data_IF_337758564377
#
_entry.id   IF_337758564377
#
_cell.length_a   1.000
_cell.length_b   1.000
_cell.length_c   1.000
_cell.angle_alpha   90.00
_cell.angle_beta   90.00
_cell.angle_gamma   90.00
#
_symmetry.space_group_name_H-M   'P 1'
#
loop_
_entity.id
_entity.type
_entity.pdbx_description
1 polymer ?
#
# COMPACT_ATOMS: atom_id res chain seq x y z
N UNK A 1 -13.61 -35.64 5.09
CA UNK A 1 -12.38 -35.15 4.66
C UNK A 1 -12.86 -33.91 3.91
N UNK A 2 -13.02 -32.81 5.11
CA UNK A 2 -13.74 -31.34 4.42
C UNK A 2 -12.62 -30.44 3.33
N UNK A 3 -13.63 -29.94 2.75
CA UNK A 3 -12.62 -28.98 1.45
C UNK A 3 -12.06 -27.79 1.99
N UNK A 4 -10.35 -27.64 2.64
CA UNK A 4 -10.43 -26.16 2.14
C UNK A 4 -10.49 -25.44 0.61
N UNK A 5 -11.33 -25.13 0.77
CA UNK A 5 -11.98 -24.00 -0.05
C UNK A 5 -10.65 -23.16 -0.18
N UNK A 6 -9.89 -22.83 -0.85
CA UNK A 6 -8.54 -21.81 -1.09
C UNK A 6 -10.01 -20.76 -0.77
N UNK A 7 -9.45 -19.51 0.16
CA UNK A 7 -9.86 -18.71 0.46
C UNK A 7 -9.60 -17.61 -0.65
N UNK A 8 -10.16 -17.20 -1.30
CA UNK A 8 -9.18 -16.39 -2.58
C UNK A 8 -9.97 -15.03 -2.22
N UNK A 9 -9.40 -14.15 -2.04
CA UNK A 9 -9.79 -12.28 -1.28
C UNK A 9 -8.66 -11.40 -2.44
N UNK A 10 -9.48 -10.04 -2.43
CA UNK A 10 -9.28 -9.11 -3.15
C UNK A 10 -8.00 -7.88 -1.82
N UNK A 11 -6.84 -8.15 -2.28
CA UNK A 11 -6.18 -7.33 -1.16
C UNK A 11 -5.51 -6.26 -1.93
N UNK A 12 -5.23 -4.76 -1.71
CA UNK A 12 -4.04 -4.31 -2.41
C UNK A 12 -2.70 -4.33 -2.08
N UNK A 13 -1.48 -4.44 -3.08
CA UNK A 13 -0.48 -5.35 -2.75
C UNK A 13 0.22 -4.33 -1.41
N UNK A 14 0.21 -3.26 -1.12
CA UNK A 14 0.84 -2.59 -0.18
C UNK A 14 0.86 -3.09 1.34
N UNK A 15 -0.72 -3.36 1.63
CA UNK A 15 -0.62 -4.12 3.01
C UNK A 15 -0.37 -5.83 3.04
N UNK A 16 0.22 -6.62 2.10
CA UNK A 16 0.30 -7.82 1.65
C UNK A 16 1.75 -8.31 1.17
N UNK A 17 2.75 -7.16 1.13
CA UNK A 17 3.94 -7.34 0.20
C UNK A 17 4.64 -8.19 1.18
N UNK A 18 4.57 -8.22 2.56
CA UNK A 18 5.31 -9.24 3.45
C UNK A 18 5.22 -10.67 3.18
N UNK A 19 3.51 -10.43 2.95
CA UNK A 19 2.91 -11.83 3.26
C UNK A 19 3.11 -12.80 1.76
N UNK A 20 3.15 -11.75 0.33
CA UNK A 20 3.47 -12.15 -0.61
C UNK A 20 5.22 -12.37 -0.63
N UNK A 21 6.22 -11.49 -0.43
CA UNK A 21 7.67 -11.81 -0.38
C UNK A 21 7.92 -12.97 0.55
N UNK A 22 7.15 -13.69 1.94
CA UNK A 22 7.57 -14.69 2.47
C UNK A 22 6.74 -15.95 2.16
N UNK A 23 6.31 -16.17 0.98
CA UNK A 23 5.01 -17.04 0.19
C UNK A 23 3.81 -17.47 1.17
N UNK A 24 3.53 -16.42 2.13
CA UNK A 24 2.25 -16.78 2.70
C UNK A 24 1.15 -16.26 2.12
N UNK A 25 1.34 -15.79 1.89
CA UNK A 25 0.16 -15.25 -0.01
C UNK A 25 0.66 -15.61 -1.28
N UNK A 26 -0.50 -16.19 -2.26
CA UNK A 26 0.00 -16.02 -3.33
C UNK A 26 -0.57 -15.22 -4.56
N UNK A 27 -0.17 -14.66 -5.02
CA UNK A 27 -0.97 -13.77 -6.18
C UNK A 27 -1.50 -14.55 -6.77
N UNK A 28 -2.66 -14.76 -7.55
CA UNK A 28 -3.58 -15.47 -8.60
C UNK A 28 -3.65 -13.97 -9.55
N UNK A 29 -3.45 -14.58 -11.22
CA UNK A 29 -3.40 -14.00 -12.00
C UNK A 29 -5.14 -13.18 -12.44
N UNK A 30 -4.67 -11.94 -12.30
CA UNK A 30 -6.11 -11.22 -12.62
C UNK A 30 -6.70 -10.82 -14.11
N UNK A 31 -7.39 -10.86 -14.27
CA UNK A 31 -8.22 -11.29 -15.78
C UNK A 31 -8.16 -9.42 -16.41
N UNK A 32 -8.38 -8.96 -15.54
CA UNK A 32 -8.12 -6.88 -15.66
C UNK A 32 -7.00 -6.29 -15.91
N UNK A 33 -6.48 -5.49 -15.79
CA UNK A 33 -5.88 -4.35 -15.63
C UNK A 33 -5.59 -4.32 -14.18
N UNK A 34 -4.62 -4.31 -13.23
CA UNK A 34 -4.99 -3.69 -11.92
C UNK A 34 -5.22 -2.20 -11.84
N UNK A 35 -6.01 -1.96 -10.76
CA UNK A 35 -6.20 -0.77 -10.35
C UNK A 35 -4.87 -0.12 -9.71
N UNK A 36 -4.59 0.83 -10.10
CA UNK A 36 -4.10 1.83 -8.91
C UNK A 36 -4.85 3.14 -8.04
N UNK A 37 -5.04 2.96 -6.66
CA UNK A 37 -4.78 3.98 -6.09
C UNK A 37 -4.10 4.45 -5.34
N UNK A 38 -4.29 5.75 -4.95
CA UNK A 38 -3.13 6.96 -4.37
C UNK A 38 -2.91 7.43 -3.03
N UNK A 39 -2.57 6.60 -2.27
CA UNK A 39 -2.90 7.04 -0.75
C UNK A 39 -2.32 8.48 -0.52
N UNK A 40 -3.03 9.21 0.41
CA UNK A 40 -3.09 10.61 0.14
C UNK A 40 -2.45 11.10 1.78
N UNK A 41 -1.69 11.76 2.27
CA UNK A 41 -1.54 11.98 3.63
C UNK A 41 -2.38 13.84 3.52
N UNK A 42 -3.44 13.43 4.26
CA UNK A 42 -4.48 14.04 4.33
C UNK A 42 -4.48 15.23 6.39
N UNK A 43 -4.73 16.19 6.29
CA UNK A 43 -4.83 16.96 7.58
C UNK A 43 -5.88 18.56 7.31
N UNK A 44 -6.91 18.53 8.80
CA UNK A 44 -7.87 19.66 8.68
C UNK A 44 -7.39 20.65 8.35
N UNK A 45 -8.08 21.70 7.01
CA UNK A 45 -7.42 22.99 6.51
C UNK A 45 -7.69 23.97 7.36
N UNK A 46 -8.97 23.86 8.28
CA UNK A 46 -9.35 24.68 9.74
C UNK A 46 -8.39 24.55 10.75
N UNK A 47 -7.68 23.73 10.78
CA UNK A 47 -7.03 23.06 12.62
C UNK A 47 -5.63 23.61 12.48
N UNK A 48 -5.59 24.09 13.57
CA UNK A 48 -3.36 24.16 13.50
C UNK A 48 -2.64 23.16 13.64
N UNK A 49 -2.04 23.02 12.73
CA UNK A 49 -1.10 21.93 12.55
C UNK A 49 0.32 21.62 13.66
N UNK A 50 -0.20 20.99 14.24
CA UNK A 50 1.12 21.14 15.94
C UNK A 50 2.53 20.72 15.18
N UNK A 51 3.48 21.18 15.57
CA UNK A 51 5.20 20.93 15.17
C UNK A 51 5.28 19.18 15.47
N UNK A 52 4.54 18.76 16.40
CA UNK A 52 4.50 16.95 16.50
C UNK A 52 3.54 16.68 14.52
N UNK A 53 2.57 17.25 14.14
CA UNK A 53 2.21 16.46 13.21
C UNK A 53 2.87 17.17 11.80
N UNK A 54 3.60 18.43 12.27
CA UNK A 54 4.55 18.99 10.89
C UNK A 54 5.32 17.97 10.39
N UNK A 55 6.21 17.43 11.50
CA UNK A 55 6.84 16.40 11.78
C UNK A 55 6.42 14.98 11.10
N UNK A 56 5.53 14.36 11.54
CA UNK A 56 4.99 13.57 10.92
C UNK A 56 4.75 13.63 9.63
N UNK A 57 4.10 14.88 8.71
CA UNK A 57 3.77 14.81 7.32
C UNK A 57 5.03 15.16 6.52
N UNK A 58 6.02 15.69 7.49
CA UNK A 58 7.37 15.09 6.90
C UNK A 58 8.23 13.88 6.81
N UNK A 59 7.92 13.27 7.43
CA UNK A 59 8.28 11.72 7.72
C UNK A 59 7.55 10.95 6.59
N UNK A 60 6.03 11.31 6.58
CA UNK A 60 5.77 10.71 5.65
C UNK A 60 5.48 11.07 4.11
N UNK A 61 6.03 12.27 3.62
CA UNK A 61 6.82 12.59 2.46
C UNK A 61 8.06 12.21 2.18
N UNK A 62 8.94 11.99 2.89
CA UNK A 62 10.55 11.45 3.20
C UNK A 62 9.98 9.70 2.82
N UNK A 63 9.17 8.75 3.30
CA UNK A 63 8.79 7.78 2.95
C UNK A 63 8.09 7.37 1.90
N UNK A 64 7.41 8.33 1.12
CA UNK A 64 6.90 8.28 -0.21
C UNK A 64 7.10 8.81 -1.31
N UNK A 65 8.09 9.32 -1.19
CA UNK A 65 9.11 10.23 -2.36
C UNK A 65 10.00 9.47 -2.98
N UNK A 66 10.30 8.19 -2.85
CA UNK A 66 11.64 7.31 -2.90
C UNK A 66 11.38 6.53 -4.11
N UNK A 67 10.28 6.65 -4.80
CA UNK A 67 9.87 5.66 -6.34
C UNK A 67 9.31 5.98 -7.59
N UNK A 68 10.13 7.62 -7.70
CA UNK A 68 10.18 8.21 -8.63
C UNK A 68 11.54 8.14 -9.99
N UNK A 69 11.97 6.89 -8.90
CA UNK A 69 13.76 6.46 -10.28
C UNK A 69 13.49 5.24 -10.05
N UNK A 70 13.35 4.94 -11.41
CA UNK A 70 13.60 3.53 -12.29
C UNK A 70 13.23 2.09 -11.98
N UNK A 71 11.81 2.23 -12.87
CA UNK A 71 11.68 0.79 -13.79
C UNK A 71 12.40 0.93 -15.09
N UNK A 72 13.36 0.14 -16.11
CA UNK A 72 13.53 0.05 -17.14
C UNK A 72 12.46 -0.75 -17.78
N UNK A 73 11.97 -0.51 -18.88
CA UNK A 73 10.82 -1.84 -19.39
C UNK A 73 11.76 -2.98 -19.65
#
# INVERSE_FOLDING_TARGET
MWLLTWASAFYHVLPVERELSTGQLKELPFGAPSLSIMALCAHHAGKAVSPAMQIFMQCMEACFTVEDKKMPG
#
